data_IF_115828891218
#
_entry.id   IF_115828891218
#
_cell.length_a   1.000
_cell.length_b   1.000
_cell.length_c   1.000
_cell.angle_alpha   90.00
_cell.angle_beta   90.00
_cell.angle_gamma   90.00
#
_symmetry.space_group_name_H-M   'P 1'
#
loop_
_entity.id
_entity.type
_entity.pdbx_description
1 polymer ?
#
# COMPACT_ATOMS: atom_id res chain seq x y z
N UNK A 1 8.00 17.13 -27.64
CA UNK A 1 6.70 16.83 -27.66
C UNK A 1 5.64 17.54 -26.25
N UNK A 2 5.10 18.32 -26.67
CA UNK A 2 4.09 18.61 -25.24
C UNK A 2 3.44 17.82 -25.11
N UNK A 3 3.16 17.43 -23.58
CA UNK A 3 2.15 16.59 -23.29
C UNK A 3 0.42 17.17 -23.50
N UNK A 4 -0.07 16.81 -23.58
CA UNK A 4 -1.51 16.88 -24.15
C UNK A 4 -2.13 17.86 -22.61
N UNK A 5 -2.43 19.18 -22.86
CA UNK A 5 -2.65 19.51 -21.25
C UNK A 5 -4.23 18.87 -20.67
N UNK A 6 -4.13 18.01 -19.62
CA UNK A 6 -5.22 17.37 -18.91
C UNK A 6 -6.67 18.42 -18.85
N UNK A 7 -7.69 18.31 -19.18
CA UNK A 7 -9.13 18.97 -19.25
C UNK A 7 -8.88 18.96 -17.42
N UNK A 8 -9.54 19.83 -17.21
CA UNK A 8 -9.91 20.49 -15.71
C UNK A 8 -10.37 19.71 -14.74
N UNK A 9 -11.97 19.26 -15.60
CA UNK A 9 -12.70 18.07 -15.65
C UNK A 9 -11.61 16.64 -15.13
N UNK A 10 -11.05 16.12 -15.59
CA UNK A 10 -10.34 15.17 -15.49
C UNK A 10 -9.35 14.91 -14.66
N UNK A 11 -8.87 16.12 -14.12
CA UNK A 11 -7.42 16.73 -13.38
C UNK A 11 -7.42 15.43 -12.31
N UNK A 12 -8.09 15.20 -11.00
CA UNK A 12 -8.48 14.87 -10.68
C UNK A 12 -8.81 13.23 -10.77
N UNK A 13 -8.30 12.33 -10.10
CA UNK A 13 -9.51 10.69 -10.52
C UNK A 13 -8.92 9.98 -9.17
N UNK A 14 -9.50 10.46 -7.96
CA UNK A 14 -9.80 9.02 -6.56
C UNK A 14 -10.08 7.77 -7.54
N UNK A 15 -9.50 7.24 -6.83
CA UNK A 15 -9.04 5.48 -7.26
C UNK A 15 -9.19 4.57 -8.22
N UNK A 16 -8.43 5.43 -9.37
CA UNK A 16 -7.68 4.71 -10.34
C UNK A 16 -6.17 4.46 -10.04
N UNK A 17 -5.97 4.31 -8.93
CA UNK A 17 -4.55 3.78 -8.46
C UNK A 17 -2.83 4.82 -9.56
N UNK A 18 -4.00 5.85 -10.58
CA UNK A 18 -2.79 6.78 -11.02
C UNK A 18 -2.11 7.22 -10.66
N UNK A 19 -1.37 7.91 -11.04
CA UNK A 19 -0.80 9.65 -10.64
C UNK A 19 -1.42 10.55 -10.61
N UNK A 20 -0.98 11.19 -9.33
CA UNK A 20 -1.66 12.24 -8.73
C UNK A 20 -1.11 13.67 -9.53
N UNK A 21 -2.32 14.46 -9.93
CA UNK A 21 -1.85 15.70 -10.41
C UNK A 21 -0.75 16.33 -10.15
N UNK A 22 -0.36 16.19 -8.90
CA UNK A 22 0.57 16.38 -7.84
C UNK A 22 0.60 15.64 -6.68
N UNK A 23 2.22 15.29 -6.57
CA UNK A 23 2.32 14.81 -5.41
C UNK A 23 2.86 15.75 -4.37
N UNK A 24 2.00 15.64 -3.30
CA UNK A 24 2.03 16.48 -2.29
C UNK A 24 3.15 15.38 -0.54
N UNK A 25 3.85 16.42 -0.38
CA UNK A 25 4.47 15.48 0.63
C UNK A 25 5.65 14.39 0.21
N UNK A 26 6.24 13.47 1.06
CA UNK A 26 6.56 12.02 0.09
C UNK A 26 8.01 12.78 0.51
N UNK A 27 8.78 13.56 1.03
CA UNK A 27 9.84 14.13 0.35
C UNK A 27 10.92 13.31 0.85
N UNK A 28 10.74 12.43 1.66
CA UNK A 28 12.06 11.28 2.36
C UNK A 28 11.85 9.82 1.40
N UNK A 29 10.66 9.93 0.73
CA UNK A 29 10.60 8.41 0.33
C UNK A 29 10.54 9.22 -1.57
N UNK A 30 10.39 9.90 -2.16
CA UNK A 30 10.94 10.77 -3.51
C UNK A 30 12.85 10.72 -3.03
N UNK A 31 13.43 11.29 -2.27
CA UNK A 31 14.75 11.58 -1.97
C UNK A 31 15.32 10.28 -2.05
N UNK A 32 14.85 9.03 -0.90
CA UNK A 32 15.32 7.74 -0.85
C UNK A 32 15.70 7.06 -2.11
N UNK A 33 14.26 7.13 -2.81
CA UNK A 33 14.11 6.31 -4.28
C UNK A 33 15.03 7.11 -5.46
N UNK A 34 15.34 8.43 -5.65
CA UNK A 34 16.10 9.05 -6.58
C UNK A 34 17.71 8.64 -5.94
N UNK A 35 18.26 9.35 -4.94
CA UNK A 35 19.32 8.00 -4.72
C UNK A 35 19.47 6.95 -5.00
N UNK A 36 18.16 6.28 -4.82
CA UNK A 36 18.68 4.48 -5.59
C UNK A 36 18.88 4.43 -7.29
N UNK A 37 18.16 5.26 -7.86
CA UNK A 37 17.86 5.60 -9.62
C UNK A 37 19.16 6.10 -9.73
N UNK A 38 19.53 7.13 -8.87
CA UNK A 38 21.50 7.72 -9.51
C UNK A 38 22.03 6.65 -9.19
N UNK A 39 22.43 6.15 -8.02
CA UNK A 39 23.50 4.67 -7.92
C UNK A 39 23.30 3.88 -8.82
N UNK A 40 21.62 3.09 -9.30
CA UNK A 40 21.54 2.12 -10.14
C UNK A 40 22.24 2.61 -11.66
N UNK A 41 21.90 3.74 -12.21
CA UNK A 41 22.32 4.19 -13.39
C UNK A 41 24.01 4.72 -13.36
N UNK A 42 24.48 4.44 -12.64
CA UNK A 42 25.65 4.26 -12.23
C UNK A 42 26.48 2.87 -12.01
N UNK A 43 25.93 2.13 -12.34
CA UNK A 43 26.21 0.58 -11.78
C UNK A 43 26.35 0.25 -10.63
N UNK A 44 26.35 1.01 -9.35
CA UNK A 44 26.56 1.43 -7.72
C UNK A 44 25.73 -0.02 -7.05
N UNK A 45 26.18 -0.79 -6.61
CA UNK A 45 25.46 -1.81 -5.71
C UNK A 45 24.34 -0.73 -4.76
N UNK A 46 22.89 -1.72 -4.53
CA UNK A 46 22.24 -0.93 -4.05
C UNK A 46 22.43 -1.81 -2.45
N UNK A 47 22.55 -1.42 -1.46
CA UNK A 47 22.58 -1.53 0.33
C UNK A 47 21.16 -2.17 0.73
N UNK A 48 20.29 -1.04 -0.15
CA UNK A 48 18.90 -1.79 1.29
C UNK A 48 17.80 -1.66 -0.16
N UNK A 49 16.72 -2.20 0.23
CA UNK A 49 15.53 -2.11 -0.51
C UNK A 49 14.40 -1.13 0.09
N UNK A 50 13.15 -0.81 -0.68
CA UNK A 50 12.60 0.01 0.12
C UNK A 50 11.51 -0.54 0.21
N UNK A 51 10.95 -0.31 0.99
CA UNK A 51 9.13 -1.15 1.82
C UNK A 51 8.64 0.33 1.93
N UNK A 52 7.08 0.38 1.24
CA UNK A 52 6.25 1.58 1.58
C UNK A 52 4.84 0.59 1.77
N UNK A 53 4.55 1.03 3.09
CA UNK A 53 3.07 0.58 3.34
C UNK A 53 2.30 1.51 3.77
N UNK A 54 1.10 1.26 4.03
CA UNK A 54 0.28 1.84 4.42
C UNK A 54 -1.46 1.76 4.00
N UNK A 55 -2.47 2.10 4.92
CA UNK A 55 -3.95 1.94 4.22
C UNK A 55 -4.06 1.82 3.18
N UNK A 56 -5.41 1.47 2.75
CA UNK A 56 -5.84 1.48 1.43
C UNK A 56 -6.11 3.14 1.38
N UNK A 57 -6.22 3.69 -0.31
CA UNK A 57 -6.28 5.33 0.02
C UNK A 57 -5.02 6.20 0.41
N UNK A 58 -4.03 5.56 1.14
CA UNK A 58 -3.03 6.50 1.61
C UNK A 58 -2.09 6.69 0.19
N UNK A 59 -2.37 6.77 -0.90
CA UNK A 59 -1.83 6.92 -2.30
C UNK A 59 -0.42 6.28 -2.52
N UNK A 60 -0.35 4.78 -1.67
CA UNK A 60 0.98 3.96 -2.32
C UNK A 60 1.34 3.78 -3.54
N UNK A 61 0.24 3.20 -4.53
CA UNK A 61 0.16 2.92 -6.05
C UNK A 61 0.42 4.24 -7.02
N UNK A 62 0.06 5.91 -5.87
CA UNK A 62 -0.54 6.54 -6.93
C UNK A 62 1.35 7.16 -6.87
N UNK A 63 1.84 6.96 -5.87
CA UNK A 63 3.31 7.27 -5.78
C UNK A 63 4.43 7.05 -6.47
N UNK A 64 4.14 5.57 -6.11
CA UNK A 64 4.66 4.45 -7.17
C UNK A 64 4.40 4.60 -8.48
N UNK A 65 3.63 4.96 -9.16
CA UNK A 65 3.53 5.22 -10.72
C UNK A 65 3.98 6.73 -10.75
N UNK A 66 3.86 7.18 -9.91
CA UNK A 66 5.19 8.85 -10.17
C UNK A 66 6.17 8.54 -10.14
N UNK A 67 7.04 7.78 -8.88
CA UNK A 67 8.36 7.39 -8.94
C UNK A 67 8.88 6.80 -10.02
N UNK A 68 8.00 5.99 -10.78
CA UNK A 68 8.22 5.05 -11.99
C UNK A 68 8.71 5.84 -13.06
N UNK A 69 7.88 7.16 -13.56
CA UNK A 69 7.70 7.89 -14.76
C UNK A 69 9.66 8.50 -14.54
N UNK A 70 10.07 8.87 -13.04
CA UNK A 70 11.41 9.20 -12.86
C UNK A 70 12.02 8.36 -13.66
N UNK A 71 11.61 7.07 -13.86
CA UNK A 71 13.04 6.17 -14.19
C UNK A 71 13.25 6.53 -15.82
N UNK A 72 14.18 6.23 -16.66
CA UNK A 72 14.46 6.45 -17.81
C UNK A 72 15.30 5.10 -18.49
N UNK A 73 15.44 5.52 -20.19
CA UNK A 73 15.36 4.22 -20.75
C UNK A 73 16.69 3.71 -20.73
N UNK A 74 17.55 4.11 -19.39
CA UNK A 74 18.95 3.59 -19.28
C UNK A 74 18.74 2.33 -17.80
N UNK A 75 17.39 2.35 -17.92
CA UNK A 75 17.12 1.14 -16.58
C UNK A 75 15.73 0.34 -17.11
N UNK A 76 16.08 -0.81 -16.57
CA UNK A 76 15.04 -1.81 -17.33
C UNK A 76 14.04 -2.01 -16.20
N UNK A 77 12.76 -1.26 -15.38
CA UNK A 77 11.66 -1.01 -14.62
C UNK A 77 10.64 -2.24 -15.31
N UNK A 78 10.77 -3.14 -14.20
CA UNK A 78 9.68 -4.10 -13.93
C UNK A 78 8.51 -3.91 -13.00
N UNK A 79 7.28 -3.50 -13.30
CA UNK A 79 6.09 -3.39 -12.56
C UNK A 79 5.49 -4.98 -12.67
N UNK A 80 5.30 -5.20 -11.56
CA UNK A 80 4.17 -6.55 -11.13
C UNK A 80 3.38 -6.52 -10.31
N UNK A 81 2.41 -7.23 -10.11
CA UNK A 81 1.63 -7.60 -8.88
C UNK A 81 1.44 -8.73 -8.65
N UNK A 82 1.03 -9.03 -7.99
CA UNK A 82 1.00 -10.46 -7.34
C UNK A 82 -0.48 -11.29 -8.10
N UNK A 83 -1.33 -10.51 -8.19
CA UNK A 83 -2.31 -11.09 -9.01
C UNK A 83 -1.90 -11.29 -10.46
N UNK A 84 -1.18 -10.90 -11.06
CA UNK A 84 -0.31 -11.44 -12.65
C UNK A 84 0.17 -12.77 -12.21
N UNK A 85 0.73 -13.32 -11.49
CA UNK A 85 1.32 -15.21 -11.54
C UNK A 85 0.81 -15.55 -10.13
N UNK A 86 1.10 -17.24 -10.20
CA UNK A 86 0.30 -18.24 -8.82
C UNK A 86 0.99 -18.94 -7.94
N UNK A 87 2.27 -18.64 -8.99
CA UNK A 87 3.63 -19.20 -8.13
C UNK A 87 5.29 -18.41 -8.86
N UNK A 88 6.21 -18.98 -8.83
CA UNK A 88 7.54 -18.50 -8.82
C UNK A 88 7.60 -18.79 -10.11
N UNK A 89 7.38 -20.07 -10.47
CA UNK A 89 7.29 -20.36 -11.91
C UNK A 89 7.00 -18.86 -13.23
N UNK A 90 5.62 -18.77 -13.14
CA UNK A 90 4.85 -17.59 -13.74
C UNK A 90 5.76 -16.37 -13.24
N UNK A 91 6.36 -16.03 -12.29
CA UNK A 91 7.32 -14.65 -12.10
C UNK A 91 8.18 -14.53 -12.56
N UNK A 92 9.04 -15.93 -13.04
CA UNK A 92 10.35 -15.46 -13.24
C UNK A 92 9.73 -15.87 -14.79
N UNK A 93 8.59 -16.32 -15.07
CA UNK A 93 8.52 -16.10 -16.84
C UNK A 93 8.11 -14.71 -16.94
N UNK A 94 7.72 -13.85 -16.24
CA UNK A 94 7.04 -12.26 -16.34
C UNK A 94 8.15 -11.96 -16.17
N UNK A 95 9.00 -11.92 -15.33
CA UNK A 95 10.63 -11.05 -15.37
C UNK A 95 10.95 -11.39 -16.68
N UNK A 96 11.53 -12.89 -17.03
CA UNK A 96 12.21 -12.84 -18.27
C UNK A 96 11.43 -12.13 -19.60
N UNK A 97 10.57 -11.67 -19.76
CA UNK A 97 9.92 -11.48 -21.08
C UNK A 97 9.93 -12.50 -21.84
N UNK A 98 9.28 -11.95 -23.12
CA UNK A 98 9.53 -13.59 -24.36
C UNK A 98 10.57 -13.55 -24.92
N UNK A 99 11.60 -14.02 -24.11
CA UNK A 99 13.09 -14.06 -24.89
C UNK A 99 13.17 -15.31 -25.09
N UNK A 100 12.94 -16.18 -26.43
CA UNK A 100 12.85 -17.45 -26.65
C UNK A 100 13.79 -18.32 -25.94
N UNK A 101 14.93 -17.84 -25.98
CA UNK A 101 16.23 -18.77 -25.80
C UNK A 101 16.14 -18.80 -23.98
N UNK A 102 15.99 -18.14 -23.06
CA UNK A 102 15.44 -18.51 -21.84
C UNK A 102 14.30 -19.09 -21.46
N UNK A 103 13.19 -19.09 -21.76
CA UNK A 103 11.89 -19.81 -21.84
C UNK A 103 12.21 -21.47 -22.20
N UNK A 104 13.56 -21.85 -22.85
CA UNK A 104 13.50 -23.20 -22.90
C UNK A 104 14.42 -23.69 -21.48
N UNK A 105 15.30 -22.65 -21.18
CA UNK A 105 16.46 -23.25 -20.17
C UNK A 105 15.39 -22.87 -18.78
N UNK A 106 14.61 -21.87 -18.46
CA UNK A 106 13.53 -21.88 -17.18
C UNK A 106 12.64 -22.85 -17.33
N UNK A 107 11.80 -23.00 -18.40
CA UNK A 107 11.02 -24.48 -18.98
C UNK A 107 11.60 -25.57 -18.50
N UNK A 108 12.98 -25.96 -18.92
CA UNK A 108 13.53 -27.07 -18.95
C UNK A 108 14.12 -27.33 -17.07
N UNK A 109 14.36 -26.12 -16.61
CA UNK A 109 14.47 -26.46 -15.26
C UNK A 109 13.41 -26.45 -13.80
N UNK A 110 12.18 -25.77 -14.82
CA UNK A 110 10.91 -25.56 -13.60
C UNK A 110 9.90 -26.76 -14.38
N UNK A 111 9.94 -27.10 -15.70
CA UNK A 111 8.92 -27.90 -15.65
C UNK A 111 8.64 -29.08 -15.48
N UNK A 112 9.67 -29.79 -15.10
CA UNK A 112 9.70 -31.22 -13.98
C UNK A 112 9.22 -30.85 -12.39
N UNK A 113 9.08 -29.56 -12.07
CA UNK A 113 8.42 -28.93 -10.80
C UNK A 113 7.16 -29.29 -10.77
N UNK A 114 6.45 -28.75 -12.00
CA UNK A 114 4.95 -28.50 -12.58
C UNK A 114 4.52 -29.61 -12.47
N UNK A 115 5.03 -30.42 -13.26
CA UNK A 115 4.78 -32.12 -13.23
C UNK A 115 4.28 -33.00 -12.47
N UNK A 116 4.89 -32.57 -11.22
CA UNK A 116 4.87 -33.64 -9.87
C UNK A 116 3.50 -32.95 -9.17
N UNK A 117 3.43 -31.36 -9.03
CA UNK A 117 2.58 -30.73 -8.09
C UNK A 117 0.50 -31.12 -8.50
N UNK A 118 0.71 -31.74 -9.77
CA UNK A 118 -0.48 -32.25 -10.19
C UNK A 118 -1.11 -33.34 -10.05
N UNK A 119 -0.16 -34.22 -9.19
CA UNK A 119 -0.38 -35.58 -9.01
C UNK A 119 -0.63 -35.61 -7.27
N UNK A 120 -0.57 -34.48 -6.80
CA UNK A 120 -0.68 -35.17 -5.22
C UNK A 120 -1.42 -34.03 -4.53
N UNK A 121 -2.70 -34.46 -4.59
CA UNK A 121 -3.88 -34.14 -3.60
C UNK A 121 -3.64 -33.86 -1.78
N UNK A 122 -2.22 -34.23 -1.32
CA UNK A 122 -2.09 -33.88 0.35
C UNK A 122 -1.66 -32.71 0.40
N UNK A 123 -2.24 -31.82 0.91
CA UNK A 123 -1.02 -30.49 1.51
C UNK A 123 0.34 -30.56 1.90
N UNK A 124 0.04 -31.79 2.63
CA UNK A 124 1.63 -32.08 3.73
C UNK A 124 2.56 -32.74 2.67
N UNK A 125 2.59 -32.70 1.28
CA UNK A 125 3.42 -33.18 0.50
C UNK A 125 3.62 -32.13 -0.61
N UNK A 126 2.96 -31.28 -0.74
CA UNK A 126 2.88 -30.30 -1.78
C UNK A 126 3.82 -29.21 -0.92
N UNK A 127 3.65 -29.04 0.22
CA UNK A 127 4.69 -28.31 1.64
C UNK A 127 6.11 -28.56 1.51
N UNK A 128 6.37 -30.14 1.23
CA UNK A 128 7.35 -30.34 1.72
C UNK A 128 8.40 -30.51 0.03
N UNK A 129 7.46 -30.68 -0.93
CA UNK A 129 8.09 -30.88 -1.99
C UNK A 129 8.42 -28.86 -2.33
N UNK A 130 7.62 -27.99 -2.04
CA UNK A 130 8.12 -27.00 -2.34
C UNK A 130 9.16 -26.49 -1.46
N UNK A 131 9.34 -27.11 -0.60
CA UNK A 131 10.67 -26.88 0.28
C UNK A 131 12.19 -27.50 -0.20
N UNK A 132 11.88 -28.57 -1.06
CA UNK A 132 13.02 -29.40 -1.69
C UNK A 132 13.23 -28.09 -2.68
N UNK A 133 12.20 -27.81 -3.34
CA UNK A 133 12.94 -27.29 -4.96
C UNK A 133 13.08 -25.42 -4.59
N UNK A 134 12.68 -24.98 -4.05
CA UNK A 134 13.61 -23.33 -3.35
C UNK A 134 14.41 -22.98 -3.52
N UNK A 135 15.59 -23.50 -3.59
CA UNK A 135 16.94 -23.75 -3.83
C UNK A 135 17.00 -23.64 -5.88
N UNK A 136 16.46 -24.23 -6.31
CA UNK A 136 16.16 -24.46 -7.95
C UNK A 136 15.04 -23.40 -7.92
N UNK A 137 14.46 -22.81 -7.99
CA UNK A 137 13.45 -21.40 -8.09
C UNK A 137 14.17 -20.06 -7.70
N UNK A 138 15.10 -20.06 -6.88
CA UNK A 138 15.86 -18.97 -5.81
C UNK A 138 17.37 -19.21 -7.08
N UNK A 139 17.78 -20.11 -7.54
CA UNK A 139 18.64 -19.86 -8.86
C UNK A 139 17.85 -19.71 -10.28
N UNK A 140 17.41 -19.87 -10.77
CA UNK A 140 16.60 -19.59 -12.12
C UNK A 140 16.26 -18.40 -11.90
N UNK A 141 15.98 -18.05 -10.67
CA UNK A 141 15.01 -16.48 -11.02
C UNK A 141 16.68 -15.42 -10.84
N UNK A 142 17.81 -15.73 -9.94
CA UNK A 142 18.85 -15.12 -9.96
C UNK A 142 19.55 -15.01 -10.89
N UNK A 143 19.80 -16.29 -12.29
CA UNK A 143 20.48 -16.33 -13.28
C UNK A 143 19.41 -14.99 -14.60
N UNK A 144 17.99 -15.56 -14.26
CA UNK A 144 17.32 -14.14 -15.02
C UNK A 144 17.97 -12.30 -15.13
N UNK A 145 17.74 -12.49 -13.57
CA UNK A 145 17.90 -11.45 -12.99
C UNK A 145 19.07 -10.90 -13.31
N UNK A 146 20.36 -11.42 -12.84
CA UNK A 146 21.99 -11.53 -13.49
C UNK A 146 21.69 -11.31 -14.68
N UNK A 147 20.87 -12.04 -15.87
CA UNK A 147 20.80 -11.15 -17.32
C UNK A 147 20.65 -10.51 -17.89
N UNK A 148 19.45 -9.89 -16.71
CA UNK A 148 18.96 -8.69 -16.84
C UNK A 148 19.66 -7.64 -16.90
N UNK A 149 20.25 -7.45 -15.60
CA UNK A 149 21.17 -6.26 -14.86
C UNK A 149 22.87 -6.23 -15.72
N UNK A 150 23.46 -7.56 -16.54
CA UNK A 150 24.19 -7.35 -17.65
C UNK A 150 23.68 -6.46 -18.25
N UNK A 151 22.62 -6.73 -18.90
CA UNK A 151 22.27 -5.64 -20.03
C UNK A 151 21.89 -4.47 -20.11
N UNK A 152 21.05 -3.69 -18.39
CA UNK A 152 20.46 -2.48 -17.95
C UNK A 152 20.51 -3.20 -16.50
N UNK A 153 20.82 -2.08 -15.24
CA UNK A 153 20.61 -1.69 -14.32
C UNK A 153 18.59 -2.08 -13.75
N UNK A 154 18.21 -3.06 -12.93
CA UNK A 154 17.42 -3.21 -13.01
C UNK A 154 16.36 -2.63 -11.82
N UNK A 155 15.22 -1.90 -11.84
CA UNK A 155 14.23 -1.77 -11.10
C UNK A 155 13.33 -2.69 -10.59
N UNK A 156 12.68 -3.30 -9.72
CA UNK A 156 11.46 -4.01 -9.80
C UNK A 156 10.53 -3.36 -8.57
N UNK A 157 9.51 -3.03 -8.63
CA UNK A 157 8.50 -2.63 -8.43
C UNK A 157 6.99 -3.52 -7.96
N UNK A 158 6.82 -3.79 -6.86
CA UNK A 158 5.76 -4.41 -6.78
C UNK A 158 4.76 -4.14 -5.61
N UNK A 159 3.48 -3.89 -6.44
CA UNK A 159 2.50 -3.14 -5.48
C UNK A 159 1.82 -4.15 -5.33
N UNK A 160 0.95 -4.39 -3.77
CA UNK A 160 -0.03 -5.31 -3.31
C UNK A 160 1.02 -6.31 -3.07
N UNK A 161 2.43 -5.70 -2.33
CA UNK A 161 3.12 -7.24 -2.01
C UNK A 161 2.78 -8.15 -0.94
N UNK A 162 2.20 -7.47 -0.22
CA UNK A 162 1.23 -8.03 0.89
C UNK A 162 0.66 -9.58 0.68
N UNK A 163 -0.07 -9.50 -0.79
CA UNK A 163 -0.49 -10.76 -0.83
C UNK A 163 0.42 -11.79 -1.66
N UNK A 164 1.67 -11.80 -1.43
CA UNK A 164 2.31 -12.62 -2.08
C UNK A 164 2.20 -13.94 -1.38
N UNK A 165 2.39 -15.21 -1.52
CA UNK A 165 2.53 -16.49 -1.05
C UNK A 165 4.33 -15.87 -0.45
N UNK A 166 4.14 -16.40 0.65
CA UNK A 166 5.59 -16.74 2.00
C UNK A 166 6.43 -17.73 0.91
N UNK A 167 6.47 -18.49 0.25
CA UNK A 167 7.32 -19.07 -0.20
C UNK A 167 7.88 -18.33 -1.92
N UNK A 168 7.29 -17.47 -2.68
CA UNK A 168 7.33 -16.56 -3.81
C UNK A 168 8.59 -15.49 -2.46
N UNK A 169 7.83 -14.50 -1.63
CA UNK A 169 9.04 -14.04 -1.11
C UNK A 169 9.92 -14.27 -0.64
N UNK A 170 10.47 -15.59 -0.16
CA UNK A 170 11.58 -16.57 0.05
C UNK A 170 12.31 -16.44 -0.99
N UNK A 171 12.08 -16.76 -2.33
CA UNK A 171 12.75 -16.70 -3.37
C UNK A 171 13.19 -15.70 -3.88
N UNK A 172 12.40 -14.58 -3.89
CA UNK A 172 12.44 -12.93 -4.48
C UNK A 172 13.82 -13.00 -3.49
N UNK A 173 13.67 -12.79 -1.94
CA UNK A 173 14.51 -12.49 -1.06
C UNK A 173 16.10 -12.78 -1.56
N UNK A 174 16.04 -14.28 -1.44
CA UNK A 174 17.31 -14.80 -1.73
C UNK A 174 17.78 -14.59 -2.93
N UNK A 175 16.93 -14.61 -4.19
CA UNK A 175 17.42 -14.46 -5.21
C UNK A 175 18.43 -12.81 -5.08
N UNK A 176 17.42 -11.97 -5.07
CA UNK A 176 17.96 -10.46 -5.09
C UNK A 176 19.24 -9.77 -3.79
N UNK A 177 19.38 -11.16 -2.78
CA UNK A 177 20.62 -10.91 -1.87
C UNK A 177 21.78 -11.36 -2.63
N UNK A 178 21.83 -12.93 -3.65
CA UNK A 178 22.36 -13.07 -3.70
C UNK A 178 23.61 -12.39 -5.31
N UNK A 179 22.30 -11.91 -6.18
CA UNK A 179 22.59 -10.83 -7.15
C UNK A 179 23.58 -9.51 -6.60
N UNK A 180 22.89 -9.10 -5.57
CA UNK A 180 23.71 -8.08 -5.09
C UNK A 180 25.36 -8.23 -4.48
N UNK A 181 25.35 -9.59 -4.00
CA UNK A 181 26.66 -9.80 -3.48
C UNK A 181 27.59 -10.02 -4.97
N UNK A 182 27.36 -10.33 -6.35
CA UNK A 182 27.27 -10.25 -7.05
C UNK A 182 27.77 -8.79 -8.15
N UNK A 183 27.69 -7.76 -7.41
CA UNK A 183 27.82 -6.26 -8.38
C UNK A 183 26.66 -6.22 -9.10
N UNK A 184 25.69 -6.86 -9.01
CA UNK A 184 24.66 -6.56 -9.88
C UNK A 184 23.82 -5.58 -9.48
N UNK A 185 23.30 -4.45 -10.34
CA UNK A 185 22.55 -3.28 -10.15
C UNK A 185 21.42 -3.37 -10.22
N UNK A 186 20.70 -3.91 -9.14
CA UNK A 186 19.20 -4.19 -8.53
C UNK A 186 18.96 -3.69 -7.69
N UNK A 187 17.31 -2.63 -7.84
CA UNK A 187 16.56 -2.20 -6.68
C UNK A 187 14.95 -2.69 -6.57
N UNK A 188 14.66 -3.10 -5.53
CA UNK A 188 13.66 -3.75 -5.05
C UNK A 188 12.96 -2.63 -4.47
N UNK A 189 11.54 -2.07 -4.61
CA UNK A 189 10.38 -1.57 -4.01
C UNK A 189 9.53 -2.22 -3.91
N UNK A 190 8.57 -2.52 -2.65
CA UNK A 190 7.48 -3.22 -2.39
C UNK A 190 6.53 -2.36 -1.15
N UNK A 191 5.58 -2.70 -2.09
CA UNK A 191 4.24 -1.69 -1.45
C UNK A 191 3.31 -2.68 -1.41
N UNK A 192 2.43 -2.81 0.20
CA UNK A 192 1.47 -3.08 0.76
C UNK A 192 0.91 -2.56 1.52
N UNK A 193 -0.07 -3.46 2.39
CA UNK A 193 -1.01 -2.59 3.21
C UNK A 193 -0.35 -3.32 4.62
N UNK A 194 -0.67 -2.19 5.75
CA UNK A 194 0.26 -2.66 6.94
C UNK A 194 0.22 -3.85 7.55
N UNK A 195 -0.55 -4.80 6.92
CA UNK A 195 -0.04 -6.35 7.22
C UNK A 195 1.33 -7.01 6.79
N UNK A 196 1.58 -5.96 6.10
CA UNK A 196 3.00 -6.67 4.96
C UNK A 196 3.97 -6.66 5.85
N UNK A 197 4.32 -6.44 6.65
CA UNK A 197 5.35 -6.58 7.84
C UNK A 197 5.49 -7.61 8.51
N UNK A 198 4.22 -8.21 8.94
CA UNK A 198 4.02 -9.27 9.53
C UNK A 198 4.00 -10.72 8.57
N UNK A 199 3.46 -10.40 7.04
CA UNK A 199 3.34 -11.10 6.01
C UNK A 199 5.22 -11.66 5.42
N UNK A 200 5.91 -10.35 5.17
CA UNK A 200 7.47 -10.66 4.73
C UNK A 200 8.16 -11.11 6.46
N UNK A 201 7.92 -10.49 7.26
CA UNK A 201 8.76 -11.31 8.17
C UNK A 201 8.43 -13.09 8.71
N UNK A 202 7.32 -13.52 8.13
CA UNK A 202 7.05 -14.92 8.14
C UNK A 202 8.02 -15.50 6.70
N UNK A 203 8.04 -14.80 5.75
CA UNK A 203 8.87 -15.29 4.91
C UNK A 203 10.47 -15.23 5.19
N UNK A 204 10.90 -14.03 5.77
CA UNK A 204 12.32 -13.63 6.18
C UNK A 204 12.58 -12.84 6.95
N UNK A 205 12.82 -13.22 8.59
CA UNK A 205 12.69 -12.17 9.35
C UNK A 205 13.62 -11.20 9.30
N UNK A 206 15.06 -11.40 8.48
CA UNK A 206 15.76 -10.48 8.30
C UNK A 206 15.91 -9.22 6.92
N UNK A 207 15.12 -9.69 6.59
CA UNK A 207 14.51 -8.86 5.06
C UNK A 207 14.33 -7.14 5.53
N UNK A 208 13.24 -7.71 6.49
CA UNK A 208 12.85 -6.17 7.18
C UNK A 208 13.62 -5.22 7.68
N UNK A 209 14.18 -5.97 8.59
CA UNK A 209 15.77 -4.82 9.02
C UNK A 209 16.58 -4.29 8.34
N UNK A 210 16.66 -5.03 7.28
CA UNK A 210 17.85 -4.48 6.01
C UNK A 210 17.18 -3.58 5.08
N UNK A 211 16.04 -3.56 5.17
CA UNK A 211 15.16 -2.48 4.17
C UNK A 211 14.87 -0.96 4.34
N UNK A 212 14.59 0.33 3.76
CA UNK A 212 14.31 1.62 4.16
C UNK A 212 12.92 1.20 4.18
N UNK A 213 12.13 1.65 5.15
CA UNK A 213 10.57 1.37 5.36
C UNK A 213 10.35 2.51 5.58
N UNK A 214 9.22 3.05 4.58
CA UNK A 214 8.37 3.85 4.82
C UNK A 214 7.12 3.76 5.41
N UNK A 215 6.30 4.09 6.06
CA UNK A 215 5.26 4.62 6.28
C UNK A 215 4.54 5.44 6.37
N UNK A 216 3.12 5.33 5.05
CA UNK A 216 2.65 6.54 4.18
C UNK A 216 1.36 6.36 5.63
N UNK A 217 1.46 7.57 5.85
CA UNK A 217 0.58 8.35 6.49
C UNK A 217 -0.18 9.25 6.22
N UNK A 218 -1.08 10.45 6.83
CA UNK A 218 -1.80 11.38 6.24
C UNK A 218 -1.28 12.34 5.79
N UNK A 219 -1.65 12.85 4.72
CA UNK A 219 -0.92 13.95 5.39
C UNK A 219 -0.91 15.52 6.13
N UNK A 220 0.30 16.26 6.02
CA UNK A 220 0.46 16.77 6.91
C UNK A 220 -0.38 18.51 6.66
N UNK A 221 -1.54 19.15 6.86
CA UNK A 221 -2.14 20.25 6.83
C UNK A 221 -1.67 21.34 5.43
N UNK A 222 -0.46 21.53 4.97
CA UNK A 222 0.04 21.79 4.64
C UNK A 222 0.02 21.19 2.55
N UNK A 223 0.77 19.72 3.30
CA UNK A 223 0.69 19.22 2.02
C UNK A 223 -0.67 18.73 1.49
N UNK A 224 -1.46 18.89 2.35
CA UNK A 224 -3.02 18.47 1.84
C UNK A 224 -3.77 19.79 1.10
N UNK A 225 -3.31 20.92 1.74
CA UNK A 225 -3.65 22.15 0.45
C UNK A 225 -2.97 22.01 -0.42
N UNK A 226 -1.32 21.40 -0.86
CA UNK A 226 -1.01 21.95 -1.87
C UNK A 226 -1.30 20.62 -2.61
N UNK A 227 -2.03 19.65 -2.13
CA UNK A 227 -2.20 18.38 -3.02
C UNK A 227 -3.26 19.00 -3.89
N UNK A 228 -3.99 19.68 -3.49
CA UNK A 228 -5.52 20.50 -4.28
C UNK A 228 -4.97 21.80 -4.68
N UNK A 229 -4.48 22.63 -4.10
CA UNK A 229 -4.32 24.20 -4.78
C UNK A 229 -3.22 24.01 -6.05
N UNK A 230 -2.27 23.35 -6.01
CA UNK A 230 -0.80 23.60 -7.32
C UNK A 230 -1.67 22.60 -8.26
N UNK A 231 -2.39 21.73 -8.56
CA UNK A 231 -2.73 21.65 -9.51
C UNK A 231 -3.77 22.25 -10.10
N UNK A 232 -4.48 22.85 -9.38
CA UNK A 232 -5.27 24.10 -9.93
C UNK A 232 -5.03 24.81 -10.37
N UNK A 233 -4.07 25.37 -9.33
CA UNK A 233 -2.90 26.67 -10.30
C UNK A 233 -2.36 26.86 -11.03
N UNK A 234 -2.05 25.26 -11.55
CA UNK A 234 -1.71 25.37 -13.02
C UNK A 234 -2.25 25.52 -13.97
N UNK A 235 -3.45 25.31 -13.75
CA UNK A 235 -4.65 25.85 -14.73
C UNK A 235 -4.97 26.77 -14.66
N UNK A 236 -4.51 27.85 -14.17
CA UNK A 236 -5.07 29.43 -13.83
C UNK A 236 -6.32 29.39 -12.86
N UNK A 237 -6.85 28.75 -11.61
CA UNK A 237 -7.43 28.69 -10.99
C UNK A 237 -7.43 28.94 -9.83
N UNK A 238 -6.89 30.39 -9.42
CA UNK A 238 -7.33 30.42 -7.65
C UNK A 238 -8.17 29.75 -6.91
N UNK A 239 -7.26 29.49 -5.60
CA UNK A 239 -7.77 28.88 -4.32
C UNK A 239 -7.82 29.59 -3.19
N UNK A 240 -9.23 29.88 -2.71
CA UNK A 240 -9.01 30.69 -1.39
C UNK A 240 -8.63 30.19 -0.26
N UNK A 241 -7.90 30.90 0.71
CA UNK A 241 -6.70 30.21 1.78
C UNK A 241 -8.08 29.23 2.43
N UNK A 242 -9.03 29.96 3.11
CA UNK A 242 -9.84 29.74 4.25
C UNK A 242 -11.27 28.32 3.00
N UNK A 243 -11.25 28.41 1.85
CA UNK A 243 -11.79 27.49 1.44
C UNK A 243 -10.43 25.93 1.12
N UNK A 244 -9.45 26.17 0.89
CA UNK A 244 -8.26 25.39 0.95
C UNK A 244 -8.10 24.79 2.12
N UNK A 245 -8.00 24.86 3.21
CA UNK A 245 -7.92 24.80 4.46
C UNK A 245 -9.29 24.24 4.89
N UNK A 246 -10.46 24.50 4.57
CA UNK A 246 -11.69 23.73 4.86
C UNK A 246 -11.65 22.26 4.42
N UNK A 247 -11.02 22.44 3.18
CA UNK A 247 -11.78 21.05 2.06
C UNK A 247 -10.44 20.04 2.85
N UNK A 248 -9.23 20.84 3.15
CA UNK A 248 -8.17 19.50 3.28
C UNK A 248 -8.67 19.35 5.20
N UNK A 249 -9.20 19.84 5.61
CA UNK A 249 -10.02 19.31 6.98
C UNK A 249 -11.15 18.28 6.81
N UNK A 250 -12.05 18.68 5.86
CA UNK A 250 -13.34 17.87 5.36
C UNK A 250 -12.47 16.46 4.78
N UNK A 251 -11.36 16.82 4.43
CA UNK A 251 -10.88 15.22 3.49
C UNK A 251 -10.03 14.59 4.43
N UNK A 252 -10.07 14.61 5.71
CA UNK A 252 -9.46 14.44 6.99
C UNK A 252 -7.87 14.67 6.86
N UNK A 253 -7.23 15.10 5.59
CA UNK A 253 -5.82 14.70 5.06
C UNK A 253 -5.37 13.70 4.43
N UNK A 254 -6.44 12.68 4.41
CA UNK A 254 -6.24 11.58 3.28
C UNK A 254 -6.19 11.61 1.92
N UNK A 255 -5.15 11.08 1.50
CA UNK A 255 -4.83 11.49 0.00
C UNK A 255 -6.12 11.16 -1.08
N UNK A 256 -6.75 9.93 -0.75
CA UNK A 256 -8.27 9.46 -1.63
C UNK A 256 -9.14 10.74 -1.19
N UNK A 257 -9.84 11.04 -0.20
CA UNK A 257 -10.31 12.17 0.20
C UNK A 257 -9.98 13.86 -0.84
N UNK A 258 -9.42 13.87 -0.46
CA UNK A 258 -8.43 15.18 -0.97
C UNK A 258 -8.54 14.70 -2.54
N UNK A 259 -8.36 13.62 -3.43
CA UNK A 259 -9.04 13.90 -5.09
C UNK A 259 -10.12 13.54 -5.18
N UNK A 260 -11.02 12.97 -4.47
CA UNK A 260 -12.09 13.18 -4.24
C UNK A 260 -13.09 14.45 -4.12
N UNK A 261 -12.89 15.17 -3.17
CA UNK A 261 -12.92 16.96 -3.22
C UNK A 261 -12.54 17.44 -4.73
N UNK A 262 -11.13 17.65 -4.59
CA UNK A 262 -10.59 17.81 -6.06
C UNK A 262 -11.04 17.54 -7.41
N UNK A 263 -11.78 16.37 -7.51
CA UNK A 263 -12.91 15.82 -8.83
C UNK A 263 -14.24 16.70 -8.50
N UNK A 264 -14.44 17.11 -7.72
CA UNK A 264 -16.08 17.61 -7.53
C UNK A 264 -15.80 18.84 -7.81
N UNK A 265 -14.89 19.69 -6.99
CA UNK A 265 -14.28 21.07 -7.11
C UNK A 265 -14.65 21.13 -8.96
N UNK A 266 -13.29 20.31 -9.31
CA UNK A 266 -12.73 20.56 -10.63
C UNK A 266 -13.79 20.77 -11.69
N UNK A 267 -14.93 19.73 -11.38
CA UNK A 267 -16.05 19.17 -12.59
C UNK A 267 -16.56 20.63 -12.39
N UNK A 268 -16.80 21.06 -10.91
CA UNK A 268 -18.09 22.20 -10.63
C UNK A 268 -17.72 23.41 -11.27
N UNK A 269 -16.02 23.81 -11.41
CA UNK A 269 -15.32 24.95 -12.43
C UNK A 269 -15.88 24.64 -13.75
N UNK A 270 -15.45 23.53 -13.99
CA UNK A 270 -15.60 23.40 -15.25
C UNK A 270 -16.63 24.03 -16.00
N UNK A 271 -17.86 23.12 -15.30
CA UNK A 271 -19.44 23.59 -15.38
C UNK A 271 -19.71 25.27 -15.27
N UNK A 272 -19.37 25.51 -14.38
CA UNK A 272 -19.57 27.46 -14.07
C UNK A 272 -18.78 28.02 -14.91
N UNK A 273 -17.25 27.69 -15.53
CA UNK A 273 -15.99 28.41 -16.18
C UNK A 273 -15.60 29.48 -15.09
N UNK A 274 -15.85 29.27 -13.66
CA UNK A 274 -15.09 29.75 -12.83
C UNK A 274 -13.89 29.63 -12.42
N UNK A 275 -13.48 30.46 -12.36
CA UNK A 275 -11.41 30.49 -12.29
C UNK A 275 -11.15 30.71 -10.63
N UNK A 276 -12.15 30.69 -9.67
CA UNK A 276 -11.29 31.02 -8.21
C UNK A 276 -12.35 29.59 -7.36
N UNK A 277 -11.74 28.94 -6.86
CA UNK A 277 -12.76 28.54 -5.62
C UNK A 277 -12.77 29.14 -4.15
N UNK A 278 -14.06 29.17 -4.05
CA UNK A 278 -14.07 30.02 -2.59
C UNK A 278 -15.20 28.95 -1.71
N UNK A 279 -15.84 29.38 -0.63
CA UNK A 279 -16.00 28.78 0.64
C UNK A 279 -17.62 28.47 -0.20
N UNK A 280 -18.34 28.91 -1.26
CA UNK A 280 -19.78 28.60 -1.59
C UNK A 280 -19.19 27.73 -2.67
N UNK A 281 -18.11 27.59 -3.20
CA UNK A 281 -17.70 26.36 -4.25
C UNK A 281 -17.88 25.07 -3.32
N UNK A 282 -17.41 24.78 -2.22
CA UNK A 282 -16.88 23.91 -1.28
C UNK A 282 -18.28 23.46 -0.86
N UNK A 283 -19.58 24.34 -0.62
CA UNK A 283 -20.50 24.10 -0.14
C UNK A 283 -22.05 23.56 -0.68
N UNK A 284 -21.50 23.94 -2.63
CA UNK A 284 -22.60 23.55 -3.56
C UNK A 284 -21.48 22.24 -3.80
N UNK A 285 -20.29 22.13 -3.67
CA UNK A 285 -19.85 20.16 -3.98
C UNK A 285 -19.79 19.49 -2.48
N UNK A 286 -20.45 19.70 -1.48
CA UNK A 286 -20.16 19.25 -0.92
C UNK A 286 -21.00 17.34 -0.42
N UNK A 287 -22.40 18.09 -0.45
CA UNK A 287 -22.92 16.88 -0.83
C UNK A 287 -22.18 15.33 -1.81
N UNK A 288 -22.37 15.76 -2.93
CA UNK A 288 -21.41 14.98 -3.93
C UNK A 288 -19.78 14.61 -3.65
N UNK A 289 -19.07 15.13 -2.94
CA UNK A 289 -17.46 14.76 -1.85
C UNK A 289 -18.20 13.72 -1.28
N UNK A 290 -18.89 14.13 0.30
CA UNK A 290 -19.35 13.29 0.63
C UNK A 290 -20.16 12.13 0.50
N UNK A 291 -20.77 11.99 -0.33
CA UNK A 291 -21.55 10.64 -1.54
C UNK A 291 -20.84 9.77 -1.69
N UNK A 292 -19.42 10.01 -2.03
CA UNK A 292 -18.51 9.87 -2.49
C UNK A 292 -17.47 9.30 -1.57
N UNK A 293 -17.36 9.61 -0.99
CA UNK A 293 -16.51 9.28 0.42
C UNK A 293 -17.38 8.37 1.52
N UNK A 294 -18.77 8.34 0.77
CA UNK A 294 -19.78 7.24 1.73
C UNK A 294 -19.51 5.87 1.09
N UNK A 295 -18.87 5.80 -0.20
CA UNK A 295 -18.68 4.51 -0.87
C UNK A 295 -17.72 3.81 -0.37
N UNK A 296 -16.31 4.35 -0.11
CA UNK A 296 -15.39 3.58 0.67
C UNK A 296 -15.62 3.20 1.73
N UNK A 297 -16.57 3.89 2.90
CA UNK A 297 -16.91 3.36 3.68
C UNK A 297 -17.80 2.09 3.44
N UNK A 298 -18.88 2.22 2.86
CA UNK A 298 -19.86 1.07 2.52
C UNK A 298 -18.65 0.01 2.46
N UNK A 299 -17.65 -0.04 0.80
CA UNK A 299 -16.63 -1.67 0.82
C UNK A 299 -16.67 -1.70 1.75
N UNK A 300 -15.91 -0.85 2.89
CA UNK A 300 -14.99 -1.45 3.63
C UNK A 300 -15.92 -2.42 5.18
N UNK A 301 -16.89 -1.51 4.96
CA UNK A 301 -18.07 -2.08 6.17
C UNK A 301 -18.38 -3.83 5.19
N UNK A 302 -18.43 -4.07 4.45
CA UNK A 302 -18.67 -4.69 3.91
C UNK A 302 -17.83 -5.74 4.21
N UNK A 303 -16.92 -5.60 3.92
CA UNK A 303 -15.32 -6.28 4.42
C UNK A 303 -15.75 -6.92 5.52
N UNK A 304 -15.54 -5.81 6.67
CA UNK A 304 -15.86 -6.49 8.20
C UNK A 304 -17.26 -7.09 8.06
N UNK A 305 -18.15 -7.36 7.25
CA UNK A 305 -18.91 -8.29 7.85
C UNK A 305 -18.83 -9.53 7.34
N UNK A 306 -17.98 -9.53 5.86
CA UNK A 306 -17.73 -10.65 5.61
C UNK A 306 -16.67 -11.55 6.28
N UNK A 307 -15.44 -10.85 7.00
CA UNK A 307 -14.64 -11.47 8.07
C UNK A 307 -14.86 -11.47 9.49
N UNK A 308 -16.46 -11.51 9.16
CA UNK A 308 -17.07 -11.44 11.04
C UNK A 308 -16.17 -10.62 11.94
N UNK A 309 -16.00 -9.52 11.39
CA UNK A 309 -14.95 -8.22 12.31
C UNK A 309 -15.89 -7.05 12.82
N UNK A 310 -17.20 -7.70 12.73
CA UNK A 310 -18.20 -6.29 12.88
C UNK A 310 -17.93 -6.24 14.85
N UNK A 311 -18.28 -7.30 15.57
CA UNK A 311 -18.20 -6.96 16.75
C UNK A 311 -16.73 -6.80 17.45
N UNK A 312 -15.55 -6.91 17.37
CA UNK A 312 -14.62 -6.56 17.24
C UNK A 312 -14.59 -4.96 16.84
N UNK A 313 -14.79 -4.76 15.60
CA UNK A 313 -14.64 -3.31 15.60
C UNK A 313 -15.83 -2.59 15.97
N UNK A 314 -16.83 -2.70 16.46
CA UNK A 314 -17.68 -1.76 17.17
C UNK A 314 -16.99 -1.54 18.40
N UNK A 315 -16.76 -3.20 18.72
CA UNK A 315 -15.68 -2.61 20.90
C UNK A 315 -14.59 -1.78 20.40
N UNK A 316 -14.02 -1.87 19.69
CA UNK A 316 -12.72 -0.61 19.53
C UNK A 316 -12.95 0.62 19.49
N UNK A 317 -14.01 1.00 18.19
CA UNK A 317 -14.88 2.27 17.71
C UNK A 317 -15.50 2.73 19.00
N UNK A 318 -16.13 1.99 20.03
CA UNK A 318 -16.52 2.98 21.53
C UNK A 318 -15.39 3.09 21.93
N UNK A 319 -14.22 2.38 22.30
CA UNK A 319 -13.21 2.42 23.21
C UNK A 319 -12.14 3.88 22.56
N UNK A 320 -12.38 4.28 21.15
CA UNK A 320 -12.05 5.29 20.92
C UNK A 320 -13.14 6.48 21.21
N UNK A 321 -14.18 6.39 21.27
CA UNK A 321 -15.14 7.30 20.98
C UNK A 321 -15.27 7.59 22.69
N UNK A 322 -15.24 7.14 23.58
CA UNK A 322 -14.63 6.98 25.61
C UNK A 322 -13.57 7.99 25.84
N UNK A 323 -12.23 7.43 25.06
CA UNK A 323 -10.85 8.39 25.35
C UNK A 323 -10.67 9.50 24.63
N UNK A 324 -10.04 10.68 25.33
CA UNK A 324 -9.89 11.43 24.72
C UNK A 324 -7.97 11.34 24.08
N UNK A 325 -7.80 9.92 24.03
CA UNK A 325 -6.49 9.75 24.15
C UNK A 325 -6.34 9.32 22.33
N UNK A 326 -5.36 9.75 21.68
CA UNK A 326 -5.33 9.44 20.15
C UNK A 326 -4.83 8.16 19.47
N UNK A 327 -4.35 7.16 20.81
CA UNK A 327 -4.32 5.82 20.62
C UNK A 327 -4.55 4.93 21.52
N UNK A 328 -5.08 3.76 21.09
CA UNK A 328 -4.70 2.58 22.37
C UNK A 328 -3.92 1.73 21.82
N UNK A 329 -3.18 0.77 23.01
CA UNK A 329 -1.93 0.57 23.06
C UNK A 329 -2.23 -1.50 22.74
N UNK A 330 -1.07 -1.88 22.00
CA UNK A 330 -1.15 -3.39 21.69
C UNK A 330 -1.68 -3.84 22.96
N UNK A 331 -1.56 -4.12 24.52
CA UNK A 331 -2.15 -4.67 25.06
C UNK A 331 -3.95 -4.83 25.24
N UNK A 332 -4.17 -3.30 25.40
CA UNK A 332 -5.84 -2.87 25.20
C UNK A 332 -6.36 -3.38 23.81
N UNK A 333 -5.87 -2.95 23.00
CA UNK A 333 -6.27 -3.56 21.73
C UNK A 333 -6.08 -5.25 21.50
N UNK A 334 -5.63 -5.87 21.88
CA UNK A 334 -6.02 -7.59 22.36
C UNK A 334 -6.98 -7.73 23.09
N UNK A 335 -7.12 -7.08 24.73
CA UNK A 335 -8.44 -7.20 25.50
C UNK A 335 -9.69 -6.94 24.56
N UNK A 336 -9.42 -5.84 24.24
CA UNK A 336 -11.06 -5.40 23.27
C UNK A 336 -11.48 -6.38 22.23
N UNK A 337 -10.34 -7.20 21.40
CA UNK A 337 -10.43 -8.10 20.87
C UNK A 337 -11.39 -9.40 21.39
N UNK A 338 -10.27 -9.74 21.84
CA UNK A 338 -10.88 -11.21 23.09
C UNK A 338 -12.05 -11.09 23.68
N UNK A 339 -12.65 -9.88 24.38
CA UNK A 339 -13.66 -9.64 24.80
C UNK A 339 -14.89 -9.81 23.61
N UNK A 340 -14.83 -8.91 22.80
CA UNK A 340 -15.93 -8.78 21.38
C UNK A 340 -15.78 -10.32 21.09
N UNK A 341 -14.97 -11.36 21.30
CA UNK A 341 -15.01 -12.54 20.50
C UNK A 341 -15.83 -13.65 21.78
N UNK A 342 -15.30 -13.05 23.29
CA UNK A 342 -15.41 -14.31 23.91
C UNK A 342 -17.58 -13.76 24.19
N UNK A 343 -17.85 -12.55 24.10
CA UNK A 343 -19.23 -12.12 23.94
C UNK A 343 -20.23 -12.92 22.71
N UNK A 344 -19.72 -13.10 21.53
CA UNK A 344 -19.88 -14.08 20.66
C UNK A 344 -19.59 -15.55 20.77
N UNK A 345 -19.18 -15.88 22.07
CA UNK A 345 -19.75 -17.47 22.61
C UNK A 345 -18.30 -17.95 22.15
N UNK A 346 -17.15 -17.39 21.82
CA UNK A 346 -15.78 -17.72 21.75
C UNK A 346 -14.90 -17.97 22.58
N UNK A 347 -13.98 -19.35 22.77
CA UNK A 347 -12.99 -18.81 23.64
C UNK A 347 -11.49 -18.83 22.61
N UNK A 348 -11.17 -17.21 22.75
CA UNK A 348 -10.40 -16.79 21.87
C UNK A 348 -8.81 -17.47 22.16
N UNK A 349 -8.07 -18.31 21.31
CA UNK A 349 -6.83 -18.43 21.37
C UNK A 349 -5.92 -16.91 20.75
N UNK A 350 -4.90 -16.79 21.72
CA UNK A 350 -4.32 -15.52 21.25
C UNK A 350 -4.06 -15.23 19.53
N UNK A 351 -3.69 -16.67 19.02
CA UNK A 351 -3.20 -16.29 17.71
C UNK A 351 -4.72 -15.93 16.97
N UNK A 352 -6.24 -16.31 17.49
CA UNK A 352 -7.38 -15.57 16.48
C UNK A 352 -7.25 -14.32 17.01
N UNK A 353 -6.97 -13.68 18.18
CA UNK A 353 -7.08 -12.01 19.04
C UNK A 353 -6.32 -11.20 17.99
N UNK A 354 -4.91 -11.92 17.08
CA UNK A 354 -4.30 -11.27 16.47
C UNK A 354 -4.41 -11.60 15.36
N UNK A 355 -4.90 -11.97 14.91
CA UNK A 355 -5.17 -12.58 13.46
C UNK A 355 -6.55 -11.76 12.74
N UNK A 356 -7.35 -10.99 14.02
CA UNK A 356 -8.70 -10.28 13.94
C UNK A 356 -8.17 -8.89 13.97
N UNK A 357 -6.94 -8.73 14.71
CA UNK A 357 -6.28 -6.95 14.36
C UNK A 357 -5.66 -6.65 13.29
N UNK A 358 -5.15 -8.02 12.74
CA UNK A 358 -4.22 -8.05 11.39
C UNK A 358 -5.04 -7.42 10.14
N UNK A 359 -6.32 -8.05 10.09
CA UNK A 359 -7.84 -8.39 9.32
C UNK A 359 -8.31 -6.92 9.45
N UNK A 360 -8.43 -6.58 10.48
CA UNK A 360 -8.77 -4.84 10.96
C UNK A 360 -7.77 -3.83 10.49
N UNK A 361 -6.33 -3.98 10.23
CA UNK A 361 -5.28 -3.13 10.11
C UNK A 361 -5.55 -3.81 8.81
N UNK A 362 -5.54 -4.96 7.52
CA UNK A 362 -5.46 -4.52 6.29
C UNK A 362 -6.67 -3.45 5.87
N UNK A 363 -8.04 -4.19 6.37
CA UNK A 363 -9.04 -3.00 6.02
C UNK A 363 -8.86 -1.54 5.90
N UNK A 364 -8.29 -1.12 6.77
CA UNK A 364 -7.74 -0.04 7.48
C UNK A 364 -8.64 0.29 8.34
N UNK A 365 -9.48 -0.42 8.72
CA UNK A 365 -9.98 0.16 10.30
C UNK A 365 -9.02 0.91 11.45
N UNK A 366 -8.04 -0.13 11.97
CA UNK A 366 -7.47 0.18 12.74
C UNK A 366 -5.56 0.83 11.89
N UNK A 367 -4.82 1.69 12.73
CA UNK A 367 -3.17 1.90 11.99
C UNK A 367 -2.53 1.51 12.92
N UNK A 368 -1.26 0.84 12.88
CA UNK A 368 -0.37 1.02 13.64
C UNK A 368 0.52 1.56 13.71
N UNK A 369 0.90 2.01 14.94
CA UNK A 369 1.52 3.21 15.53
C UNK A 369 2.96 2.80 16.04
N UNK A 370 4.22 3.26 16.11
CA UNK A 370 5.05 3.12 17.28
C UNK A 370 5.04 4.79 17.83
N UNK A 371 4.64 4.74 19.32
CA UNK A 371 4.90 5.36 20.26
C UNK A 371 5.89 5.43 20.75
N UNK A 372 6.63 6.48 20.88
CA UNK A 372 8.30 6.87 21.75
C UNK A 372 7.80 6.33 23.48
N UNK A 373 8.29 5.63 24.11
CA UNK A 373 8.29 5.38 25.46
C UNK A 373 8.70 6.49 25.92
N UNK A 374 7.92 6.76 27.36
CA UNK A 374 7.82 7.74 28.23
C UNK A 374 9.47 7.58 29.43
N UNK A 375 9.68 6.29 29.32
CA UNK A 375 11.20 5.64 29.89
C UNK A 375 12.31 5.60 29.15
N UNK A 376 13.06 6.42 29.64
CA UNK A 376 14.69 6.50 28.43
C UNK A 376 15.00 5.23 28.45
N UNK A 377 15.36 4.81 27.20
CA UNK A 377 16.08 3.38 26.95
C UNK A 377 14.75 2.30 26.89
N UNK A 378 13.80 2.86 27.03
CA UNK A 378 12.76 1.59 26.62
C UNK A 378 12.46 1.82 24.96
N UNK A 379 12.39 0.61 24.42
CA UNK A 379 11.74 0.24 22.69
C UNK A 379 10.21 1.03 22.88
N UNK A 380 9.90 1.38 21.68
CA UNK A 380 8.71 1.98 21.53
C UNK A 380 7.53 1.57 21.88
N UNK A 381 6.48 2.19 21.85
CA UNK A 381 5.50 1.16 22.73
C UNK A 381 4.56 0.68 21.14
N UNK A 382 4.32 -0.37 20.65
CA UNK A 382 3.18 -0.79 20.17
C UNK A 382 1.80 -0.02 20.47
N UNK A 383 0.96 0.47 19.76
CA UNK A 383 -0.32 1.05 19.95
C UNK A 383 -1.05 1.41 18.47
N UNK A 384 -2.17 1.16 18.39
CA UNK A 384 -3.20 1.77 17.58
C UNK A 384 -3.65 2.71 17.33
N UNK A 385 -4.24 3.79 16.03
CA UNK A 385 -4.41 4.80 15.74
C UNK A 385 -6.17 4.27 14.84
N UNK A 386 -7.20 5.07 15.00
CA UNK A 386 -8.03 5.35 14.04
C UNK A 386 -7.62 5.24 12.17
N UNK A 387 -7.96 4.14 11.57
CA UNK A 387 -7.50 3.79 10.03
C UNK A 387 -7.71 4.73 9.19
N UNK A 388 -8.86 4.52 8.32
CA UNK A 388 -9.62 5.18 7.39
C UNK A 388 -10.15 6.49 8.38
N UNK A 389 -10.17 7.86 7.86
CA UNK A 389 -10.82 8.99 8.65
C UNK A 389 -12.42 8.58 8.74
N UNK A 390 -12.95 8.49 9.72
CA UNK A 390 -14.54 8.35 10.39
C UNK A 390 -15.08 6.94 9.48
N UNK A 391 -14.21 5.88 9.54
CA UNK A 391 -14.85 4.92 8.72
C UNK A 391 -15.49 4.22 10.45
N UNK A 392 -14.53 4.13 11.81
CA UNK A 392 -15.34 3.66 12.76
C UNK A 392 -16.45 4.28 13.14
N UNK A 393 -16.92 5.86 12.97
CA UNK A 393 -17.85 6.63 13.13
C UNK A 393 -19.07 6.28 11.93
N UNK A 394 -18.64 5.59 11.03
CA UNK A 394 -20.00 5.04 9.85
C UNK A 394 -20.13 3.67 10.26
N UNK A 395 -19.39 2.82 11.02
CA UNK A 395 -19.36 1.39 11.44
C UNK A 395 -20.55 1.42 12.84
N UNK A 396 -20.14 2.47 13.54
CA UNK A 396 -21.01 2.80 14.87
C UNK A 396 -22.34 3.58 14.48
N UNK A 397 -22.87 3.72 13.66
CA UNK A 397 -23.98 4.27 13.12
C UNK A 397 -24.31 3.06 12.68
N UNK A 398 -24.21 2.60 11.44
CA UNK A 398 -24.75 0.93 11.00
C UNK A 398 -25.09 0.05 12.05
N UNK A 399 -24.32 -0.02 13.34
CA UNK A 399 -24.62 -0.63 14.32
C UNK A 399 -26.18 -0.21 15.21
N UNK A 400 -26.06 0.61 14.85
CA UNK A 400 -27.09 1.06 16.10
C UNK A 400 -28.40 1.86 15.48
N UNK A 401 -28.65 0.86 14.04
CA UNK A 401 -29.27 1.55 13.30
C UNK A 401 -30.20 2.78 12.81
N UNK A 402 -29.46 3.76 13.00
CA UNK A 402 -28.94 5.05 12.55
C UNK A 402 -29.02 5.30 11.29
N UNK A 403 -29.87 5.02 10.32
CA UNK A 403 -29.79 5.60 8.88
C UNK A 403 -30.56 6.52 8.82
N UNK A 404 -30.18 7.68 8.71
CA UNK A 404 -30.91 9.01 7.94
C UNK A 404 -31.17 8.47 6.52
N UNK A 405 -33.02 8.77 6.64
CA UNK A 405 -33.24 8.71 6.00
C UNK A 405 -33.08 9.72 4.22
#
# INVERSE_FOLDING_TARGET
MTEPKVELKDLFRPGTGSEPPYLAGRMEEQAFFEDRLEKLVQRQNIVSDMIVYGPRGNGKTAMLRYLQKKTDDRLETLWLTPSEFEGTGQLIELIDGNDPGLLKRTQKLIRPLFQNLSASANIGVARAQASLNRPKETLALKDVLRKKCKKKPVIMIMDEAHTLDPDIVRVLFNASQDIRGEDCPFFLVLAGTPNLESELRKADATFWSRSAIFPLGRLSSEEARDALTLPLKQHGIAFDHEAATEVSRRAHRYPYFIQVWGDCIAKRLHETGASEVKMDTVREVEKKAASKCNAMYKDRYAELREMNLRSPAIRIGQAFSETDEKYISGVEMENLVGKALQDEGASPANELILDNIRKLSHIGYIWEVSVPSEIEGEDPLLCYEPGIPSLMQYVRRQAMGKFER
#
